data_IF_799858990738
#
_entry.id   IF_799858990738
#
_cell.length_a   1.000
_cell.length_b   1.000
_cell.length_c   1.000
_cell.angle_alpha   90.00
_cell.angle_beta   90.00
_cell.angle_gamma   90.00
#
_symmetry.space_group_name_H-M   'P 1'
#
loop_
_entity.id
_entity.type
_entity.pdbx_description
1 polymer ?
#
# COMPACT_ATOMS: atom_id res chain seq x y z
N UNK A 1 -7.63 -22.91 6.44
CA UNK A 1 -7.21 -22.48 7.79
C UNK A 1 -6.78 -21.03 8.19
N UNK A 2 -7.10 -20.44 9.49
CA UNK A 2 -6.71 -19.05 9.11
C UNK A 2 -5.56 -18.54 9.59
N UNK A 3 -4.89 -18.07 9.61
CA UNK A 3 -3.65 -16.85 10.24
C UNK A 3 -3.28 -16.60 11.50
N UNK A 4 -2.59 -16.97 12.26
CA UNK A 4 -2.62 -16.22 13.25
C UNK A 4 -2.38 -14.88 13.14
N UNK A 5 -2.75 -14.12 14.49
CA UNK A 5 -2.93 -12.50 14.73
C UNK A 5 -1.84 -11.94 13.76
N UNK A 6 -0.50 -12.21 14.61
CA UNK A 6 0.79 -11.98 14.71
C UNK A 6 1.59 -11.84 13.24
N UNK A 7 1.10 -12.94 12.26
CA UNK A 7 1.70 -13.27 10.61
C UNK A 7 0.50 -12.01 10.07
N UNK A 8 -0.83 -12.01 10.35
CA UNK A 8 -1.11 -11.12 9.84
C UNK A 8 -0.72 -9.42 9.76
N UNK A 9 -0.57 -9.42 11.13
CA UNK A 9 -0.37 -7.90 11.85
C UNK A 9 1.23 -7.37 10.86
N UNK A 10 2.22 -9.00 10.74
CA UNK A 10 3.67 -8.66 10.22
C UNK A 10 3.54 -7.89 8.73
N UNK A 11 2.66 -9.12 8.13
CA UNK A 11 2.41 -8.42 6.29
C UNK A 11 1.75 -7.08 6.51
N UNK A 12 1.01 -6.84 7.59
CA UNK A 12 -0.26 -5.19 7.07
C UNK A 12 0.98 -4.51 7.27
N UNK A 13 1.93 -4.40 8.28
CA UNK A 13 2.61 -3.54 8.52
C UNK A 13 3.61 -3.24 7.35
N UNK A 14 4.09 -4.63 6.88
CA UNK A 14 5.21 -4.38 5.83
C UNK A 14 4.41 -3.99 4.85
N UNK A 15 3.42 -4.35 3.85
CA UNK A 15 2.19 -3.69 3.26
C UNK A 15 2.40 -2.10 3.10
N UNK A 16 1.67 -1.39 4.51
CA UNK A 16 1.43 0.03 4.54
C UNK A 16 3.07 0.57 4.71
N UNK A 17 4.43 0.09 4.67
CA UNK A 17 5.65 0.79 4.67
C UNK A 17 6.11 0.49 3.04
N UNK A 18 5.54 -0.13 2.39
CA UNK A 18 6.32 -0.47 0.83
C UNK A 18 5.39 -0.25 0.24
N UNK A 19 4.34 0.19 0.49
CA UNK A 19 3.32 0.57 -0.67
C UNK A 19 3.22 2.18 -0.53
N UNK A 20 3.33 2.96 0.46
CA UNK A 20 3.84 3.99 0.85
C UNK A 20 5.13 4.44 -0.03
N UNK A 21 6.38 3.78 0.54
CA UNK A 21 7.73 3.65 0.05
C UNK A 21 8.02 3.37 -1.37
N UNK A 22 7.37 2.86 -1.67
CA UNK A 22 7.37 2.64 -3.22
C UNK A 22 6.62 3.27 -4.10
N UNK A 23 5.74 4.41 -3.88
CA UNK A 23 5.06 5.17 -4.78
C UNK A 23 5.19 5.69 -5.79
N UNK A 24 6.69 6.43 -6.05
CA UNK A 24 7.42 7.17 -6.87
C UNK A 24 7.49 5.91 -8.12
N UNK A 25 7.78 4.66 -7.69
CA UNK A 25 7.55 4.03 -8.57
C UNK A 25 6.79 3.80 -10.37
N UNK A 26 5.49 4.25 -9.26
CA UNK A 26 3.77 4.35 -9.48
C UNK A 26 3.26 5.53 -10.41
N UNK A 27 4.07 7.09 -10.38
CA UNK A 27 4.33 7.60 -11.03
C UNK A 27 4.59 7.93 -11.80
N UNK A 28 5.62 6.41 -12.88
CA UNK A 28 6.02 6.40 -14.10
C UNK A 28 5.61 5.26 -14.74
N UNK A 29 4.13 4.87 -14.12
CA UNK A 29 3.84 3.33 -15.16
C UNK A 29 3.42 3.76 -16.46
N UNK A 30 4.44 2.92 -16.86
CA UNK A 30 3.78 2.53 -18.60
C UNK A 30 2.17 2.33 -18.88
N UNK A 31 1.72 2.35 -20.41
CA UNK A 31 0.19 2.46 -20.36
C UNK A 31 0.04 0.57 -20.67
N UNK A 32 -1.23 0.43 -20.10
CA UNK A 32 -1.43 -0.70 -19.75
C UNK A 32 -3.06 -0.72 -19.67
N UNK A 33 -4.36 -1.38 -20.13
CA UNK A 33 -5.58 -1.76 -19.79
C UNK A 33 -5.84 -2.00 -18.14
N UNK A 34 -6.71 -1.09 -17.91
CA UNK A 34 -7.02 -1.41 -16.03
C UNK A 34 -7.65 -2.56 -16.58
N UNK A 35 -7.66 -4.08 -15.40
CA UNK A 35 -8.29 -5.38 -15.29
C UNK A 35 -8.57 -4.93 -13.65
N UNK A 36 -10.16 -5.54 -13.65
CA UNK A 36 -10.28 -5.33 -11.97
C UNK A 36 -11.16 -4.35 -11.72
N UNK A 37 -11.41 -3.94 -11.16
CA UNK A 37 -12.07 -2.77 -9.80
C UNK A 37 -11.79 -1.65 -9.79
N UNK A 38 -9.98 -2.03 -9.20
CA UNK A 38 -9.32 -0.71 -9.03
C UNK A 38 -7.88 -0.87 -9.64
N UNK A 39 -7.13 0.35 -10.01
CA UNK A 39 -5.80 0.45 -10.66
C UNK A 39 -5.07 1.28 -9.87
N UNK A 40 -3.67 0.91 -10.15
CA UNK A 40 -2.64 1.77 -9.21
C UNK A 40 -2.25 2.12 -10.51
N UNK A 41 -2.53 2.91 -11.61
CA UNK A 41 -2.17 3.68 -12.29
C UNK A 41 -2.39 5.28 -11.53
N UNK A 42 -1.25 6.37 -11.56
CA UNK A 42 -1.34 7.72 -11.25
C UNK A 42 -2.44 8.40 -12.36
N UNK A 43 -3.01 7.59 -13.37
CA UNK A 43 -3.90 8.31 -14.12
C UNK A 43 -5.46 7.67 -14.12
N UNK A 44 -5.40 6.96 -13.18
CA UNK A 44 -6.69 6.16 -12.76
C UNK A 44 -6.89 6.55 -11.55
N UNK A 45 -7.12 5.44 -10.81
CA UNK A 45 -8.38 5.22 -9.71
C UNK A 45 -7.33 5.80 -8.07
N UNK A 46 -6.06 5.26 -8.13
CA UNK A 46 -5.02 5.67 -7.19
C UNK A 46 -3.93 6.90 -7.49
N UNK A 47 -4.51 8.22 -6.33
CA UNK A 47 -3.82 8.73 -6.71
C UNK A 47 -3.17 9.23 -5.28
N UNK A 48 -1.95 9.39 -5.31
CA UNK A 48 -0.89 9.27 -4.00
C UNK A 48 0.92 10.18 -4.17
N UNK A 49 0.54 11.25 -3.26
CA UNK A 49 1.87 11.70 -3.03
C UNK A 49 3.21 10.98 -3.30
N UNK A 50 4.36 11.48 -3.68
CA UNK A 50 5.39 10.04 -4.21
C UNK A 50 6.49 10.19 -2.89
N UNK A 51 6.48 11.38 -2.02
CA UNK A 51 6.37 12.00 -0.42
C UNK A 51 5.78 11.29 0.07
N UNK A 52 4.62 10.70 0.08
CA UNK A 52 3.76 10.56 1.27
C UNK A 52 4.49 9.36 2.31
N UNK A 53 4.14 9.95 3.96
CA UNK A 53 4.39 9.33 5.11
C UNK A 53 3.69 8.20 5.49
N UNK A 54 3.93 6.96 5.76
CA UNK A 54 3.13 6.26 6.27
C UNK A 54 3.20 5.39 7.77
N UNK A 55 4.00 6.55 8.34
CA UNK A 55 4.42 6.71 9.62
C UNK A 55 2.96 6.77 10.77
N UNK A 56 1.59 7.22 10.18
CA UNK A 56 0.40 7.51 11.09
C UNK A 56 -0.07 5.48 10.98
N UNK A 57 -0.20 5.48 9.81
CA UNK A 57 -0.57 3.56 9.74
C UNK A 57 -0.22 3.01 10.31
N UNK A 58 1.57 2.82 10.64
CA UNK A 58 2.12 2.21 11.05
C UNK A 58 1.76 2.52 12.55
N UNK A 59 2.33 3.48 13.25
CA UNK A 59 1.58 3.78 14.25
C UNK A 59 0.14 3.15 14.91
N UNK A 60 -0.81 2.78 14.09
CA UNK A 60 -2.21 2.30 14.52
C UNK A 60 -2.28 0.46 14.38
N UNK A 61 -1.09 -0.26 13.43
CA UNK A 61 -0.60 -1.01 13.19
C UNK A 61 -0.15 -1.78 14.57
N UNK A 62 0.84 -0.66 15.26
CA UNK A 62 1.16 -1.24 16.82
C UNK A 62 0.31 -1.23 17.78
N UNK A 63 -0.40 -0.59 17.39
CA UNK A 63 -1.65 -0.42 18.36
C UNK A 63 -2.72 -1.46 18.24
N UNK A 64 -2.35 -2.47 17.38
CA UNK A 64 -3.48 -3.47 16.86
C UNK A 64 -3.15 -5.01 18.03
N UNK A 65 -3.79 -5.58 18.90
CA UNK A 65 -3.42 -6.89 19.72
C UNK A 65 -3.81 -7.50 19.32
#
# INVERSE_FOLDING_TARGET
EAYPKDVIRKWLYIFFRRFFQQQFKRSCLPDGPTVGSISFSPRGDWRMPSDAASALWLKEIEKLG
#
